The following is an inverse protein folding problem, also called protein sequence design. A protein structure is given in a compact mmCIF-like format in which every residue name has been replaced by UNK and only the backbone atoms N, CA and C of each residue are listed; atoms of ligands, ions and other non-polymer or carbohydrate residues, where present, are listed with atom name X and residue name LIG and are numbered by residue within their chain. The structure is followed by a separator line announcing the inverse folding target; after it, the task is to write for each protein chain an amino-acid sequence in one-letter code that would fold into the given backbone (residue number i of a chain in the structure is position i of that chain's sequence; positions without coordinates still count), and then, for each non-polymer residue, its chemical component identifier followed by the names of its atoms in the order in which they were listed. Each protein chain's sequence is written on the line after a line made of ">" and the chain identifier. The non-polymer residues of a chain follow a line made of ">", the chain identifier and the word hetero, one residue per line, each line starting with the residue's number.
data_IF_633717181695
#
_entry.id   IF_633717181695
#
_cell.length_a   1.000
_cell.length_b   1.000
_cell.length_c   1.000
_cell.angle_alpha   90.00
_cell.angle_beta   90.00
_cell.angle_gamma   90.00
#
_symmetry.space_group_name_H-M   'P 1'
#
loop_
_entity.id
_entity.type
_entity.pdbx_description
1 polymer ?
#
# COMPACT_ATOMS: atom_id res chain seq x y z
N UNK A 1 -39.26 -8.00 25.55
CA UNK A 1 -39.32 -7.57 24.06
C UNK A 1 -40.89 -7.96 23.77
N UNK A 2 -41.68 -6.87 24.23
CA UNK A 2 -43.11 -7.10 23.31
C UNK A 2 -43.13 -6.84 22.21
N UNK A 3 -44.24 -7.47 21.40
CA UNK A 3 -44.72 -8.15 19.97
C UNK A 3 -44.34 -6.89 19.44
N UNK A 4 -44.76 -5.48 19.73
CA UNK A 4 -44.85 -3.95 19.00
C UNK A 4 -42.91 -3.77 18.79
N UNK A 5 -42.19 -4.10 19.73
CA UNK A 5 -41.01 -3.48 19.92
C UNK A 5 -40.31 -4.76 18.99
N UNK A 6 -40.64 -6.05 19.11
CA UNK A 6 -40.30 -7.02 17.56
C UNK A 6 -40.25 -6.54 16.21
N UNK A 7 -41.53 -6.30 16.44
CA UNK A 7 -42.29 -5.75 14.56
C UNK A 7 -41.73 -4.61 14.66
N UNK A 8 -41.17 -3.59 15.57
CA UNK A 8 -40.39 -2.25 14.85
C UNK A 8 -38.93 -2.28 15.19
N UNK A 9 -38.36 -3.44 15.40
CA UNK A 9 -37.02 -3.85 15.62
C UNK A 9 -36.94 -4.57 14.10
N UNK A 10 -37.54 -5.43 13.73
CA UNK A 10 -37.62 -6.37 12.58
C UNK A 10 -37.71 -5.24 11.31
N UNK A 11 -38.60 -4.90 11.67
CA UNK A 11 -39.07 -3.34 10.28
C UNK A 11 -37.98 -2.68 9.94
N UNK A 12 -37.54 -1.95 11.04
CA UNK A 12 -35.80 -1.71 10.80
C UNK A 12 -34.90 -2.06 10.64
N UNK A 13 -34.97 -3.66 11.07
CA UNK A 13 -33.50 -4.07 10.76
C UNK A 13 -33.55 -4.62 9.33
N UNK A 14 -34.81 -4.88 8.69
CA UNK A 14 -34.90 -5.61 7.33
C UNK A 14 -34.45 -4.56 6.29
N UNK A 15 -34.22 -3.17 6.92
CA UNK A 15 -33.59 -2.18 5.47
C UNK A 15 -34.63 -2.33 4.82
N UNK A 16 -35.70 -2.37 4.66
CA UNK A 16 -37.12 -1.11 4.20
C UNK A 16 -36.78 0.06 3.89
N UNK A 17 -36.98 0.68 2.83
CA UNK A 17 -37.36 2.31 2.62
C UNK A 17 -38.56 2.82 3.91
N UNK A 18 -38.10 3.01 4.83
CA UNK A 18 -38.38 3.48 5.95
C UNK A 18 -39.34 4.81 5.95
N UNK A 19 -40.30 4.89 6.23
CA UNK A 19 -40.87 6.57 6.59
C UNK A 19 -40.17 7.18 7.47
N UNK A 20 -39.47 8.29 7.28
CA UNK A 20 -38.32 8.66 8.08
C UNK A 20 -39.17 9.67 9.49
N UNK A 21 -40.06 9.65 9.03
CA UNK A 21 -41.39 9.76 10.52
C UNK A 21 -41.19 8.86 11.10
N UNK A 22 -41.42 7.53 11.04
CA UNK A 22 -41.01 6.63 12.27
C UNK A 22 -40.35 6.25 12.52
N UNK A 23 -38.67 6.74 11.94
CA UNK A 23 -37.61 6.60 12.70
C UNK A 23 -37.13 8.15 13.45
N UNK A 24 -38.34 8.62 13.20
CA UNK A 24 -37.65 9.96 13.91
C UNK A 24 -39.09 10.01 15.62
N UNK A 25 -39.82 9.06 15.26
CA UNK A 25 -40.95 8.78 16.32
C UNK A 25 -39.90 7.70 17.79
N UNK A 26 -39.33 6.90 16.50
CA UNK A 26 -38.86 5.50 17.40
C UNK A 26 -37.12 5.75 17.72
N UNK A 27 -36.62 7.25 17.35
CA UNK A 27 -35.55 7.87 18.22
C UNK A 27 -35.53 7.83 19.71
N UNK A 28 -36.86 8.17 20.46
CA UNK A 28 -37.25 8.53 21.59
C UNK A 28 -37.58 7.12 22.39
N UNK A 29 -37.87 5.63 21.39
CA UNK A 29 -38.17 4.69 21.84
C UNK A 29 -37.53 4.04 23.63
N UNK A 30 -37.99 3.70 24.49
CA UNK A 30 -37.19 3.12 25.89
C UNK A 30 -36.65 2.47 25.48
N UNK A 31 -36.79 1.52 24.79
CA UNK A 31 -35.30 0.23 24.39
C UNK A 31 -34.55 0.74 23.86
N UNK A 32 -33.17 0.64 24.44
CA UNK A 32 -31.71 1.05 23.60
C UNK A 32 -31.85 0.57 22.29
N UNK A 33 -31.76 -0.95 21.89
CA UNK A 33 -32.03 -1.39 20.81
C UNK A 33 -32.34 -0.92 19.62
N UNK A 34 -33.73 -0.01 20.17
CA UNK A 34 -34.79 0.27 18.79
C UNK A 34 -33.59 1.49 17.96
N UNK A 35 -33.32 2.37 19.87
CA UNK A 35 -32.70 3.70 19.87
C UNK A 35 -31.24 3.69 18.51
N UNK A 36 -30.46 1.90 18.95
CA UNK A 36 -29.45 1.64 18.27
C UNK A 36 -29.41 1.84 16.65
N UNK A 37 -31.14 0.44 16.35
CA UNK A 37 -31.02 0.42 15.28
C UNK A 37 -31.44 1.47 14.55
N UNK A 38 -31.86 2.84 14.60
CA UNK A 38 -32.61 3.64 14.39
C UNK A 38 -31.27 4.70 14.04
N UNK A 39 -30.58 4.53 15.01
CA UNK A 39 -29.04 5.33 14.74
C UNK A 39 -28.31 4.58 13.84
N UNK A 40 -27.99 3.65 13.60
CA UNK A 40 -27.67 2.80 12.78
C UNK A 40 -28.78 2.98 11.08
N UNK A 41 -29.75 2.98 10.97
CA UNK A 41 -30.40 3.78 9.62
C UNK A 41 -30.06 4.39 8.80
N UNK A 42 -29.47 3.40 7.48
CA UNK A 42 -29.13 4.65 6.56
C UNK A 42 -29.68 6.00 6.24
N UNK A 43 -31.42 5.89 6.10
CA UNK A 43 -32.66 7.26 6.13
C UNK A 43 -32.75 8.11 6.99
N UNK A 44 -31.73 7.67 8.41
CA UNK A 44 -32.08 8.40 9.46
C UNK A 44 -31.81 9.47 9.36
N UNK A 45 -32.92 10.79 9.44
CA UNK A 45 -32.41 12.43 9.18
C UNK A 45 -31.31 12.56 9.92
N UNK A 46 -30.82 13.63 9.75
CA UNK A 46 -29.75 14.18 10.52
C UNK A 46 -30.23 15.18 11.43
N UNK A 47 -31.20 15.67 11.68
CA UNK A 47 -32.04 15.98 13.18
C UNK A 47 -32.17 15.37 13.94
N UNK A 48 -32.69 13.70 13.79
CA UNK A 48 -33.28 12.82 14.56
C UNK A 48 -31.50 12.04 15.12
N UNK A 49 -30.23 12.15 14.01
CA UNK A 49 -29.03 11.69 14.41
C UNK A 49 -28.50 12.72 15.42
N UNK A 50 -29.00 14.13 15.36
CA UNK A 50 -28.25 15.37 15.86
C UNK A 50 -28.99 14.70 17.81
N UNK A 51 -30.35 14.61 17.83
CA UNK A 51 -30.73 13.93 18.99
C UNK A 51 -29.92 12.97 19.52
N UNK A 52 -29.68 12.00 18.94
CA UNK A 52 -29.37 10.73 19.09
C UNK A 52 -27.92 10.40 19.34
N UNK A 53 -26.82 11.69 19.21
CA UNK A 53 -25.96 11.83 19.56
C UNK A 53 -26.03 12.33 21.17
N UNK A 54 -26.56 12.62 21.88
CA UNK A 54 -26.91 13.12 23.47
C UNK A 54 -27.39 12.14 24.06
N UNK A 55 -27.49 10.80 23.04
CA UNK A 55 -28.33 9.75 23.50
C UNK A 55 -27.50 9.17 25.12
N UNK A 56 -27.91 8.93 26.69
CA UNK A 56 -27.57 8.61 27.32
C UNK A 56 -26.74 7.03 27.08
N UNK A 57 -27.41 6.13 26.79
CA UNK A 57 -26.58 5.19 25.78
C UNK A 57 -25.00 5.26 24.64
N UNK A 58 -24.10 4.86 25.42
CA UNK A 58 -22.55 4.34 24.36
C UNK A 58 -23.13 4.23 22.74
N UNK A 59 -23.87 2.84 22.67
CA UNK A 59 -23.96 2.35 21.45
C UNK A 59 -25.10 3.25 20.85
N UNK A 60 -26.00 3.96 21.11
CA UNK A 60 -26.32 4.64 20.64
C UNK A 60 -25.52 5.65 20.19
N UNK A 61 -24.80 6.74 20.78
CA UNK A 61 -23.91 7.62 20.15
C UNK A 61 -23.01 6.82 19.05
N UNK A 62 -22.34 5.22 19.63
CA UNK A 62 -21.61 5.10 18.86
C UNK A 62 -22.19 4.56 17.06
N UNK A 63 -23.31 4.20 17.04
CA UNK A 63 -24.17 3.77 16.56
C UNK A 63 -24.25 5.10 15.02
N UNK A 64 -24.48 6.68 16.09
CA UNK A 64 -24.06 7.69 15.42
C UNK A 64 -23.11 8.09 14.94
N UNK A 65 -22.31 7.71 15.28
CA UNK A 65 -20.79 7.95 14.92
C UNK A 65 -20.29 7.45 13.69
N UNK A 66 -20.62 5.70 13.90
CA UNK A 66 -20.53 4.69 12.56
C UNK A 66 -21.28 5.17 11.28
N UNK A 67 -22.97 6.49 11.50
CA UNK A 67 -23.72 6.20 10.38
C UNK A 67 -22.86 7.17 9.36
N UNK A 68 -22.93 6.92 7.76
CA UNK A 68 -22.69 7.21 6.74
C UNK A 68 -23.38 8.59 6.51
N UNK A 69 -24.11 9.00 6.83
CA UNK A 69 -25.19 10.40 6.88
C UNK A 69 -24.72 11.28 7.92
N UNK A 70 -23.67 10.71 8.78
CA UNK A 70 -23.45 11.66 9.75
C UNK A 70 -22.77 12.81 9.03
N UNK A 71 -22.56 13.83 9.03
CA UNK A 71 -22.14 15.16 9.00
C UNK A 71 -20.91 15.52 9.59
N UNK A 72 -19.66 16.24 8.72
CA UNK A 72 -18.71 16.20 9.76
C UNK A 72 -19.10 17.36 10.63
N UNK A 73 -20.14 18.35 10.98
CA UNK A 73 -20.47 19.05 12.16
C UNK A 73 -21.29 18.31 13.11
N UNK A 74 -21.79 17.17 13.00
CA UNK A 74 -22.44 16.13 13.95
C UNK A 74 -21.44 15.22 14.45
N UNK A 75 -20.21 15.02 13.41
CA UNK A 75 -19.29 13.69 14.28
C UNK A 75 -18.24 14.77 14.96
N UNK A 76 -18.13 16.38 14.90
CA UNK A 76 -17.85 16.84 15.73
C UNK A 76 -18.06 17.00 17.35
N UNK A 77 -19.48 16.85 17.43
CA UNK A 77 -20.31 17.12 18.67
C UNK A 77 -19.65 16.09 19.55
N UNK A 78 -18.87 14.66 18.82
CA UNK A 78 -18.85 13.32 19.62
C UNK A 78 -17.59 13.03 19.91
N UNK A 79 -16.91 14.50 19.31
CA UNK A 79 -14.96 14.08 19.58
C UNK A 79 -14.29 13.51 20.65
N UNK A 80 -15.15 14.17 22.14
CA UNK A 80 -14.67 14.40 23.35
C UNK A 80 -15.56 13.24 23.88
N UNK A 81 -16.47 11.97 23.13
CA UNK A 81 -17.23 11.00 23.86
C UNK A 81 -16.35 10.48 24.90
N UNK A 82 -17.10 10.16 26.11
CA UNK A 82 -16.26 9.77 27.26
C UNK A 82 -15.99 8.14 26.52
N UNK A 83 -17.18 7.48 26.13
CA UNK A 83 -16.63 6.12 25.24
C UNK A 83 -15.89 6.02 23.72
N UNK A 84 -14.73 4.90 24.44
CA UNK A 84 -13.74 4.66 23.78
C UNK A 84 -14.50 4.55 22.11
N UNK A 85 -15.35 3.24 22.04
CA UNK A 85 -15.74 2.71 20.80
C UNK A 85 -16.54 4.10 20.35
N UNK A 86 -17.08 4.90 20.58
CA UNK A 86 -17.84 5.84 20.43
C UNK A 86 -16.61 6.80 19.35
N UNK A 87 -15.62 6.99 19.85
CA UNK A 87 -14.57 7.47 19.23
C UNK A 87 -13.88 6.92 18.11
N UNK A 88 -13.62 5.32 18.62
CA UNK A 88 -13.17 4.29 17.36
C UNK A 88 -13.92 4.41 16.43
N UNK A 89 -15.25 4.66 16.56
CA UNK A 89 -16.48 4.73 15.20
C UNK A 89 -16.33 6.13 14.28
N UNK A 90 -15.57 7.01 15.19
CA UNK A 90 -15.52 8.17 14.69
C UNK A 90 -14.14 8.55 13.74
N UNK A 91 -13.05 7.61 14.16
CA UNK A 91 -12.04 7.69 13.45
C UNK A 91 -12.36 6.37 12.15
N UNK A 92 -12.91 5.61 11.98
CA UNK A 92 -13.56 4.97 11.19
C UNK A 92 -14.54 5.30 10.33
N UNK A 93 -15.17 6.75 10.38
CA UNK A 93 -16.15 7.25 10.00
C UNK A 93 -15.45 7.95 8.40
N UNK A 94 -15.77 7.50 7.18
CA UNK A 94 -15.08 8.37 5.71
C UNK A 94 -15.58 9.90 5.68
N UNK A 95 -16.45 10.32 6.90
CA UNK A 95 -17.25 11.83 6.99
C UNK A 95 -16.75 12.86 8.15
N UNK A 96 -15.34 11.76 8.95
CA UNK A 96 -15.26 12.39 10.01
C UNK A 96 -13.67 13.63 9.37
N UNK A 97 -14.02 14.59 10.05
CA UNK A 97 -13.53 15.47 9.92
C UNK A 97 -11.94 16.29 10.54
N UNK A 98 -10.78 16.31 9.64
CA UNK A 98 -9.34 16.28 10.23
C UNK A 98 -8.77 16.74 11.31
N UNK A 99 -10.18 18.00 12.04
CA UNK A 99 -9.80 18.17 13.35
C UNK A 99 -10.02 17.50 14.32
N UNK A 100 -10.80 16.32 14.12
CA UNK A 100 -11.30 14.95 15.09
C UNK A 100 -10.50 14.45 15.30
N UNK A 101 -9.71 13.90 13.59
CA UNK A 101 -8.97 12.82 13.64
C UNK A 101 -7.70 13.51 14.43
N UNK A 102 -6.85 14.64 14.41
CA UNK A 102 -6.21 15.27 14.99
C UNK A 102 -6.12 15.12 16.47
N UNK A 103 -7.49 15.25 17.11
CA UNK A 103 -7.29 15.00 18.34
C UNK A 103 -7.50 13.38 18.91
N UNK A 104 -7.54 12.64 18.26
CA UNK A 104 -8.00 11.21 18.06
C UNK A 104 -6.68 10.67 18.29
N UNK A 105 -5.76 11.29 17.10
CA UNK A 105 -4.01 10.51 17.60
C UNK A 105 -3.36 10.82 18.71
N UNK A 106 -4.11 11.43 19.60
CA UNK A 106 -3.45 11.88 21.17
C UNK A 106 -4.26 10.82 21.80
N UNK A 107 -5.27 9.83 21.71
CA UNK A 107 -5.80 8.90 22.31
C UNK A 107 -4.76 8.20 22.96
N UNK A 108 -5.10 7.76 24.18
CA UNK A 108 -4.78 6.97 25.45
C UNK A 108 -4.58 5.36 24.27
N UNK A 109 -5.98 5.30 23.70
CA UNK A 109 -6.24 3.82 23.32
C UNK A 109 -5.37 3.24 21.55
N UNK A 110 -4.65 2.48 21.86
CA UNK A 110 -3.64 2.38 20.21
C UNK A 110 -4.37 2.53 19.25
N UNK A 111 -5.76 1.41 19.22
CA UNK A 111 -6.02 1.01 18.03
C UNK A 111 -7.24 2.41 17.39
N UNK A 112 -7.70 3.92 18.41
CA UNK A 112 -7.86 4.86 17.73
C UNK A 112 -6.60 5.76 17.35
N UNK A 113 -5.77 5.36 18.26
CA UNK A 113 -4.53 6.42 17.47
C UNK A 113 -4.56 5.37 15.97
N UNK A 114 -3.97 4.31 15.93
CA UNK A 114 -3.70 3.91 14.72
C UNK A 114 -4.69 4.07 13.33
N UNK A 115 -5.97 4.38 13.76
CA UNK A 115 -7.27 4.49 12.77
C UNK A 115 -7.45 5.68 12.35
N UNK A 116 -7.10 6.47 13.68
CA UNK A 116 -7.02 8.10 13.14
C UNK A 116 -5.79 8.07 12.30
N UNK A 117 -4.46 8.02 12.30
CA UNK A 117 -3.44 7.97 11.08
C UNK A 117 -3.87 7.27 10.23
N UNK A 118 -4.16 6.09 9.81
CA UNK A 118 -4.42 5.77 8.34
C UNK A 118 -5.59 6.14 8.00
N UNK A 119 -6.21 7.10 8.56
CA UNK A 119 -7.86 7.76 7.69
C UNK A 119 -7.33 8.46 6.77
N UNK A 120 -7.89 8.37 5.66
CA UNK A 120 -7.88 8.86 4.08
C UNK A 120 -8.18 10.17 4.11
N UNK A 121 -9.00 10.62 5.36
CA UNK A 121 -8.91 12.71 5.25
C UNK A 121 -7.54 13.19 5.75
N UNK A 122 -6.91 12.36 6.26
CA UNK A 122 -5.55 12.64 6.94
C UNK A 122 -4.42 13.74 5.98
N UNK A 123 -3.98 15.26 6.01
CA UNK A 123 -3.20 15.64 4.89
C UNK A 123 -1.94 15.35 4.87
N UNK A 124 -0.88 15.74 3.88
CA UNK A 124 -0.02 15.73 4.36
C UNK A 124 0.81 16.46 5.49
N UNK A 125 0.42 17.23 5.40
CA UNK A 125 1.75 17.76 6.82
C UNK A 125 0.78 17.42 8.24
N UNK A 126 -0.37 16.65 8.20
CA UNK A 126 -0.88 15.88 9.53
C UNK A 126 0.27 14.23 9.51
N UNK A 127 0.00 13.85 8.29
CA UNK A 127 0.76 12.51 7.96
C UNK A 127 2.26 12.72 8.40
N UNK A 128 3.04 13.96 7.67
CA UNK A 128 4.53 14.40 8.12
C UNK A 128 4.23 14.78 9.50
N UNK A 129 3.60 15.34 10.46
CA UNK A 129 3.76 15.42 11.02
C UNK A 129 3.79 14.00 12.36
N UNK A 130 3.32 12.86 11.51
CA UNK A 130 2.59 11.86 12.39
C UNK A 130 3.88 10.88 12.15
N UNK A 131 4.63 11.30 11.49
CA UNK A 131 5.59 9.71 11.15
C UNK A 131 7.10 10.32 11.50
N UNK A 132 6.90 11.23 12.94
CA UNK A 132 7.93 11.89 13.61
C UNK A 132 7.49 11.43 14.51
N UNK A 133 6.27 10.96 15.22
CA UNK A 133 6.13 10.98 16.41
C UNK A 133 7.26 9.70 17.14
N UNK A 134 7.41 9.61 18.68
CA UNK A 134 7.77 9.13 19.07
C UNK A 134 6.90 7.56 19.61
N UNK A 135 5.72 7.61 19.26
CA UNK A 135 4.24 6.85 19.53
C UNK A 135 4.65 5.31 17.85
N UNK A 136 5.51 4.22 17.80
CA UNK A 136 5.10 3.61 16.58
C UNK A 136 3.94 2.91 16.01
N UNK A 137 2.54 3.12 16.60
CA UNK A 137 1.33 3.08 16.41
C UNK A 137 1.14 3.65 15.09
N UNK A 138 1.31 5.37 15.60
CA UNK A 138 1.10 6.33 14.53
C UNK A 138 1.64 6.35 13.72
N UNK A 139 3.41 5.98 13.42
CA UNK A 139 4.07 5.49 12.53
C UNK A 139 3.79 4.41 11.39
N UNK A 140 3.26 3.62 12.65
CA UNK A 140 2.45 2.41 11.51
C UNK A 140 1.31 2.77 10.47
N UNK A 141 0.21 3.53 11.58
CA UNK A 141 -0.93 3.95 11.27
C UNK A 141 -0.92 4.78 9.64
N UNK A 142 0.54 5.79 9.45
CA UNK A 142 1.00 6.37 8.74
C UNK A 142 0.76 5.37 7.28
N UNK A 143 1.90 4.93 7.49
CA UNK A 143 2.42 4.00 6.51
C UNK A 143 1.12 3.09 5.75
N UNK A 144 0.10 2.87 6.82
CA UNK A 144 -1.35 1.95 6.18
C UNK A 144 -2.05 3.13 5.73
N UNK A 145 -2.10 4.17 5.79
CA UNK A 145 -2.70 5.71 5.13
C UNK A 145 -2.46 5.57 3.44
N UNK A 146 -4.05 5.26 2.82
CA UNK A 146 -3.87 5.41 1.00
C UNK A 146 -3.01 6.60 0.55
N UNK A 147 -3.51 7.97 1.15
CA UNK A 147 -2.76 9.18 0.83
C UNK A 147 -1.06 9.16 0.94
N UNK A 148 -0.83 8.41 2.04
CA UNK A 148 1.08 8.66 2.21
C UNK A 148 1.68 8.56 1.08
N UNK A 149 2.66 9.93 1.07
CA UNK A 149 3.63 10.28 -0.07
C UNK A 149 4.61 8.82 -0.60
N UNK A 150 5.17 9.01 -1.45
CA UNK A 150 6.28 8.13 -1.72
C UNK A 150 7.23 8.40 -0.94
N UNK A 151 7.71 10.32 -0.33
CA UNK A 151 9.08 9.96 0.40
C UNK A 151 8.70 10.41 1.42
N UNK A 152 7.35 10.20 1.83
CA UNK A 152 7.12 9.84 3.53
C UNK A 152 7.69 8.72 3.55
N UNK A 153 7.30 7.68 2.54
CA UNK A 153 7.82 5.97 2.77
C UNK A 153 8.96 6.09 2.71
N UNK A 154 9.65 6.83 1.44
CA UNK A 154 10.94 6.27 1.84
C UNK A 154 11.88 7.16 2.98
N UNK A 155 11.14 7.93 3.63
CA UNK A 155 12.14 8.15 5.16
C UNK A 155 11.38 7.11 6.13
N UNK A 156 10.31 6.28 6.47
CA UNK A 156 9.68 5.43 7.22
C UNK A 156 10.26 4.29 6.97
N UNK A 157 11.33 4.04 5.54
CA UNK A 157 11.74 2.51 5.58
C UNK A 157 12.87 2.42 6.01
N UNK A 158 13.63 3.59 6.87
CA UNK A 158 14.41 3.54 8.06
C UNK A 158 14.14 3.44 9.33
N UNK A 159 13.08 3.29 9.66
CA UNK A 159 12.44 3.28 10.99
C UNK A 159 12.91 2.12 11.70
N UNK A 160 13.05 3.09 13.17
CA UNK A 160 14.14 1.52 13.99
C UNK A 160 12.89 0.39 14.07
N UNK A 161 11.79 0.52 13.99
CA UNK A 161 10.95 -0.53 13.92
C UNK A 161 10.27 -1.14 12.71
N UNK A 162 10.67 -2.82 12.80
CA UNK A 162 10.55 -3.68 12.39
C UNK A 162 9.00 -3.51 11.54
N UNK A 163 8.03 -3.34 12.14
CA UNK A 163 6.15 -3.22 12.21
C UNK A 163 5.98 -2.27 10.93
N UNK A 164 6.69 -0.90 11.21
CA UNK A 164 6.87 0.33 11.06
C UNK A 164 7.49 0.12 9.14
N UNK A 165 8.31 -0.61 9.34
CA UNK A 165 9.01 -0.56 8.02
C UNK A 165 8.31 -1.95 6.77
N UNK A 166 7.61 -2.84 7.39
CA UNK A 166 6.76 -3.67 7.26
C UNK A 166 5.49 -3.07 6.32
N UNK A 167 4.80 -2.40 7.02
CA UNK A 167 3.88 -1.12 6.49
C UNK A 167 4.27 0.00 5.36
N UNK A 168 5.33 -0.13 5.20
CA UNK A 168 6.27 0.92 4.04
C UNK A 168 5.89 0.09 2.97
N UNK A 169 6.35 -1.36 2.91
CA UNK A 169 6.02 -2.13 1.86
C UNK A 169 5.10 -2.89 1.32
N UNK A 170 3.81 -2.88 2.15
CA UNK A 170 2.72 -3.06 2.19
C UNK A 170 1.97 -1.95 1.29
N UNK A 171 2.08 -0.38 1.40
CA UNK A 171 1.63 0.52 1.01
C UNK A 171 2.00 0.76 -0.74
N UNK A 172 0.41 0.74 -1.09
CA UNK A 172 0.52 1.01 -2.55
C UNK A 172 1.50 2.26 -3.31
N UNK A 173 1.83 3.06 -2.20
CA UNK A 173 2.23 4.03 -2.79
C UNK A 173 4.20 4.03 -2.56
N UNK A 174 4.02 2.84 -2.41
CA UNK A 174 5.96 2.53 -2.20
C UNK A 174 6.87 2.34 -3.14
N UNK A 175 7.35 3.85 -3.21
CA UNK A 175 8.02 3.67 -4.53
C UNK A 175 9.39 2.86 -4.98
N UNK A 176 9.71 2.94 -5.97
CA UNK A 176 11.04 1.97 -6.83
C UNK A 176 12.29 2.11 -5.78
N UNK A 177 12.56 2.77 -5.77
CA UNK A 177 13.68 3.48 -4.64
C UNK A 177 13.73 3.14 -3.12
N UNK A 178 11.80 3.05 -2.45
CA UNK A 178 12.36 2.66 -1.53
C UNK A 178 12.22 1.06 -1.32
N UNK A 179 11.40 0.60 -2.87
CA UNK A 179 11.39 -1.05 -2.65
C UNK A 179 13.17 -1.72 -2.48
N UNK A 180 13.94 -1.13 -3.72
CA UNK A 180 15.28 -1.30 -3.88
C UNK A 180 15.77 -1.03 -2.42
N UNK A 181 15.64 -0.22 -1.39
CA UNK A 181 16.27 -0.09 -0.32
C UNK A 181 16.16 -1.21 1.00
N UNK A 182 14.92 -1.14 0.74
CA UNK A 182 13.97 -2.21 1.69
C UNK A 182 14.12 -3.58 1.59
N UNK A 183 14.53 -4.27 0.39
CA UNK A 183 15.15 -5.30 -0.09
C UNK A 183 16.58 -5.46 0.13
N UNK A 184 17.29 -4.65 1.10
CA UNK A 184 18.13 -4.86 1.81
C UNK A 184 18.35 -4.67 3.35
N UNK A 185 17.27 -5.02 3.81
CA UNK A 185 17.12 -4.72 4.99
C UNK A 185 17.26 -6.22 6.46
N UNK A 186 17.97 -5.48 7.26
CA UNK A 186 18.00 -6.73 8.04
C UNK A 186 17.63 -7.66 8.53
N UNK A 187 15.41 -7.54 8.65
CA UNK A 187 14.94 -8.76 8.73
C UNK A 187 14.38 -9.61 7.44
N UNK A 188 14.47 -10.31 7.49
CA UNK A 188 14.15 -11.32 6.75
C UNK A 188 12.51 -11.22 6.13
N UNK A 189 11.75 -11.60 7.06
CA UNK A 189 10.25 -11.05 7.04
C UNK A 189 9.94 -9.83 5.77
N UNK A 190 10.84 -8.59 6.13
CA UNK A 190 10.88 -7.43 5.08
C UNK A 190 11.74 -7.75 3.99
N UNK A 191 12.44 -8.53 3.65
CA UNK A 191 13.31 -8.70 2.19
C UNK A 191 12.08 -9.58 1.85
N UNK A 192 11.36 -10.74 2.12
CA UNK A 192 10.85 -11.63 1.66
C UNK A 192 9.52 -10.84 0.94
N UNK A 193 8.87 -9.58 1.80
CA UNK A 193 7.87 -8.85 0.97
C UNK A 193 8.39 -8.37 0.03
N UNK A 194 9.29 -7.33 0.07
CA UNK A 194 10.17 -7.18 -1.16
C UNK A 194 10.41 -7.64 -2.15
N UNK A 195 10.65 -9.09 -2.24
CA UNK A 195 10.62 -10.15 -3.49
C UNK A 195 8.93 -10.41 -3.54
N UNK A 196 8.00 -9.92 -3.10
CA UNK A 196 6.29 -9.83 -3.96
C UNK A 196 6.55 -9.01 -4.91
N UNK A 197 7.20 -7.65 -4.55
CA UNK A 197 6.78 -6.21 -4.66
C UNK A 197 7.25 -6.13 -6.10
N UNK A 198 6.23 -5.59 -7.28
CA UNK A 198 6.32 -5.62 -8.37
C UNK A 198 7.88 -4.72 -9.11
N UNK A 199 7.69 -3.62 -8.22
CA UNK A 199 8.59 -2.93 -8.53
C UNK A 199 10.04 -3.06 -7.89
N UNK A 200 10.42 -4.12 -6.96
CA UNK A 200 11.78 -4.95 -6.94
C UNK A 200 12.92 -5.14 -8.09
N UNK A 201 13.92 -4.28 -8.45
CA UNK A 201 14.59 -4.99 -9.90
C UNK A 201 14.99 -6.11 -10.03
N UNK A 202 14.94 -6.48 -10.99
CA UNK A 202 14.59 -7.58 -11.72
C UNK A 202 16.22 -8.17 -11.24
N UNK A 203 17.36 -7.81 -11.14
CA UNK A 203 18.65 -7.79 -11.03
C UNK A 203 18.48 -8.24 -9.68
N UNK A 204 18.45 -7.63 -8.46
CA UNK A 204 18.04 -7.52 -7.33
C UNK A 204 17.38 -8.97 -6.37
N UNK A 205 15.90 -9.33 -7.04
CA UNK A 205 15.44 -10.24 -7.17
C UNK A 205 16.39 -12.24 -7.50
N UNK A 206 16.99 -11.43 -8.73
CA UNK A 206 17.99 -13.01 -8.75
C UNK A 206 18.71 -12.61 -7.96
N UNK A 207 19.29 -11.91 -7.16
CA UNK A 207 20.52 -12.02 -6.17
C UNK A 207 19.73 -12.16 -5.38
N UNK A 208 18.99 -11.94 -4.57
CA UNK A 208 17.80 -12.59 -3.61
C UNK A 208 17.89 -14.08 -3.36
N UNK A 209 17.26 -14.52 -4.76
CA UNK A 209 16.93 -15.80 -5.01
C UNK A 209 18.46 -16.43 -4.29
N UNK A 210 19.63 -16.29 -5.08
CA UNK A 210 21.40 -16.68 -5.03
C UNK A 210 21.54 -16.46 -3.67
N UNK A 211 22.11 -15.43 -3.45
CA UNK A 211 22.83 -15.20 -2.55
C UNK A 211 21.63 -14.28 -0.80
N UNK A 212 20.30 -14.51 -0.71
CA UNK A 212 20.15 -14.21 0.54
C UNK A 212 20.73 -14.96 1.55
N UNK A 213 20.84 -14.95 3.01
CA UNK A 213 21.05 -15.72 4.15
C UNK A 213 20.05 -17.04 4.01
N UNK A 214 18.81 -16.02 4.37
CA UNK A 214 17.48 -16.09 4.85
C UNK A 214 16.96 -17.46 3.25
N UNK A 215 17.36 -18.47 3.84
CA UNK A 215 16.19 -19.92 2.59
C UNK A 215 15.29 -19.44 2.66
N UNK A 216 14.03 -18.62 3.19
CA UNK A 216 12.61 -18.41 2.99
C UNK A 216 12.52 -17.34 2.06
N UNK A 217 13.43 -16.42 2.07
CA UNK A 217 13.47 -15.05 1.07
C UNK A 217 14.03 -15.86 -0.10
N UNK A 218 15.19 -16.73 -0.06
CA UNK A 218 16.20 -17.52 -1.27
C UNK A 218 14.70 -18.42 -2.16
N UNK A 219 13.71 -18.53 -1.34
CA UNK A 219 13.20 -19.71 -1.80
C UNK A 219 11.29 -18.32 -2.76
N UNK A 220 11.24 -17.80 -1.66
CA UNK A 220 10.28 -16.97 -2.46
C UNK A 220 11.05 -16.16 -3.56
N UNK A 221 12.05 -15.31 -3.56
CA UNK A 221 12.64 -14.87 -4.64
C UNK A 221 12.76 -15.84 -6.05
N UNK A 222 13.10 -17.21 -6.17
CA UNK A 222 13.01 -17.82 -7.03
C UNK A 222 11.48 -18.32 -7.12
N UNK A 223 11.03 -17.88 -6.54
CA UNK A 223 9.23 -18.53 -6.95
C UNK A 223 8.72 -17.78 -7.85
N UNK A 224 9.27 -16.04 -7.61
CA UNK A 224 8.75 -15.07 -7.80
C UNK A 224 9.81 -14.76 -9.45
N UNK A 225 10.95 -15.37 -9.53
CA UNK A 225 12.02 -15.10 -10.35
C UNK A 225 11.23 -16.21 -11.89
N UNK A 226 10.76 -16.93 -11.49
CA UNK A 226 10.15 -17.93 -12.02
C UNK A 226 8.75 -17.92 -12.56
N UNK A 227 8.03 -17.06 -11.83
CA UNK A 227 6.85 -16.37 -12.64
C UNK A 227 6.98 -15.32 -13.35
N UNK A 228 8.41 -14.48 -13.50
CA UNK A 228 8.10 -13.34 -13.96
C UNK A 228 8.83 -14.07 -15.48
N UNK A 229 9.97 -15.01 -15.37
CA UNK A 229 10.77 -15.54 -16.19
C UNK A 229 9.83 -16.59 -17.04
N UNK A 230 8.44 -16.91 -16.73
CA UNK A 230 7.62 -17.18 -17.72
C UNK A 230 6.82 -16.60 -18.40
N UNK A 231 6.63 -14.72 -18.39
CA UNK A 231 5.57 -13.75 -18.58
C UNK A 231 6.66 -13.38 -19.95
N UNK A 232 7.84 -14.07 -20.33
CA UNK A 232 8.77 -13.43 -21.80
C UNK A 232 8.64 -12.13 -21.60
N UNK A 233 8.94 -10.85 -20.55
CA UNK A 233 8.63 -9.54 -20.33
C UNK A 233 9.92 -9.25 -21.16
N UNK A 234 9.88 -8.40 -22.48
CA UNK A 234 10.86 -7.88 -22.95
C UNK A 234 11.68 -6.91 -22.45
N UNK A 235 13.33 -6.65 -22.16
CA UNK A 235 13.43 -5.65 -21.38
C UNK A 235 13.57 -6.31 -19.54
N UNK A 236 13.58 -6.94 -19.40
CA UNK A 236 14.41 -7.64 -17.41
C UNK A 236 16.05 -7.46 -18.35
N UNK A 237 16.37 -5.91 -18.28
CA UNK A 237 18.00 -5.58 -17.96
C UNK A 237 18.09 -5.43 -16.55
N UNK A 238 18.85 -6.57 -16.30
CA UNK A 238 19.33 -6.87 -15.61
C UNK A 238 20.27 -6.14 -15.19
N UNK A 239 20.36 -4.97 -14.87
CA UNK A 239 21.23 -3.74 -14.44
C UNK A 239 22.44 -4.59 -13.31
N UNK A 240 23.41 -4.80 -14.02
CA UNK A 240 24.46 -4.85 -13.02
C UNK A 240 25.12 -6.23 -12.72
N UNK A 241 24.31 -7.38 -13.12
CA UNK A 241 24.52 -8.74 -12.87
C UNK A 241 25.18 -9.53 -14.19
N UNK A 242 25.87 -10.21 -14.44
CA UNK A 242 26.34 -10.79 -15.50
C UNK A 242 26.50 -12.76 -15.03
N UNK A 243 26.18 -13.74 -15.70
CA UNK A 243 26.75 -15.14 -15.88
C UNK A 243 28.00 -15.26 -15.46
N UNK A 244 28.96 -14.51 -15.50
CA UNK A 244 30.44 -14.86 -15.10
C UNK A 244 30.67 -14.12 -13.86
N UNK A 245 29.98 -13.57 -12.79
CA UNK A 245 29.57 -12.92 -11.87
C UNK A 245 30.06 -14.05 -10.86
N UNK A 246 31.09 -14.15 -9.89
CA UNK A 246 31.28 -14.94 -8.75
C UNK A 246 30.23 -15.04 -7.69
N UNK A 247 29.32 -15.56 -6.86
CA UNK A 247 28.67 -15.49 -5.74
C UNK A 247 28.77 -16.74 -4.87
N UNK A 248 28.38 -16.41 -3.49
CA UNK A 248 28.59 -16.96 -2.58
C UNK A 248 26.84 -18.02 -2.91
N UNK A 249 26.76 -19.08 -2.93
CA UNK A 249 25.58 -19.81 -3.03
C UNK A 249 25.57 -21.11 -2.80
N UNK A 250 24.87 -21.09 -1.72
CA UNK A 250 24.61 -22.42 -0.76
C UNK A 250 26.47 -23.03 -0.29
N UNK A 251 26.77 -21.68 0.50
CA UNK A 251 28.38 -21.83 1.17
C UNK A 251 29.39 -22.49 0.15
N UNK A 252 28.87 -22.23 -0.89
CA UNK A 252 29.97 -22.56 -2.32
C UNK A 252 30.54 -21.09 -3.17
N UNK A 253 31.67 -20.95 -3.45
CA UNK A 253 31.82 -19.97 -4.40
C UNK A 253 31.36 -20.66 -6.22
N UNK A 254 30.46 -20.20 -6.86
CA UNK A 254 30.17 -20.36 -8.19
C UNK A 254 29.82 -19.27 -9.01
N UNK A 255 29.52 -19.49 -10.53
CA UNK A 255 29.07 -18.47 -11.28
C UNK A 255 27.30 -18.33 -10.79
N UNK A 256 26.96 -17.16 -11.35
CA UNK A 256 25.85 -16.29 -11.22
C UNK A 256 24.89 -17.59 -12.21
N UNK A 257 25.37 -17.58 -13.26
CA UNK A 257 24.77 -18.85 -14.51
C UNK A 257 24.43 -20.12 -13.71
N UNK A 258 25.97 -20.62 -13.27
CA UNK A 258 25.42 -22.36 -12.70
C UNK A 258 24.50 -21.99 -11.43
N UNK A 259 24.75 -21.22 -10.65
CA UNK A 259 23.43 -20.99 -9.55
C UNK A 259 21.97 -20.22 -9.91
N UNK A 260 22.05 -20.14 -10.90
CA UNK A 260 20.87 -19.69 -11.65
C UNK A 260 19.61 -20.81 -12.42
N UNK A 261 21.29 -21.92 -13.19
CA UNK A 261 20.52 -23.26 -13.65
C UNK A 261 20.35 -24.28 -12.85
N UNK A 262 21.11 -24.40 -11.53
CA UNK A 262 20.50 -25.08 -10.52
C UNK A 262 19.39 -25.05 -10.00
N UNK A 263 18.98 -24.01 -9.76
CA UNK A 263 17.26 -24.04 -9.20
C UNK A 263 16.63 -23.22 -10.13
N UNK A 264 17.17 -23.85 -11.45
CA UNK A 264 16.21 -24.15 -12.60
C UNK A 264 15.51 -22.78 -13.08
N UNK A 265 16.24 -22.25 -12.99
CA UNK A 265 15.63 -20.23 -13.67
C UNK A 265 16.16 -20.42 -15.36
N UNK A 266 15.96 -21.59 -16.06
CA UNK A 266 16.17 -21.44 -17.37
C UNK A 266 15.78 -20.85 -17.93
N UNK A 267 14.95 -19.28 -18.12
CA UNK A 267 14.51 -18.50 -18.89
C UNK A 267 15.04 -17.10 -18.46
N UNK A 268 15.88 -16.97 -17.17
CA UNK A 268 16.42 -16.12 -16.90
C UNK A 268 18.08 -15.97 -17.32
N UNK A 269 18.39 -17.10 -17.19
CA UNK A 269 19.79 -17.65 -17.60
C UNK A 269 19.66 -17.40 -19.06
N UNK A 270 18.59 -17.82 -20.06
CA UNK A 270 18.68 -17.46 -21.20
C UNK A 270 18.63 -15.85 -21.90
N UNK A 271 17.68 -15.29 -20.78
CA UNK A 271 17.35 -14.14 -21.24
C UNK A 271 18.88 -12.84 -20.58
N UNK A 272 19.68 -13.68 -19.91
CA UNK A 272 21.33 -13.19 -18.61
C UNK A 272 21.93 -13.49 -20.50
N UNK A 273 22.13 -14.46 -21.02
CA UNK A 273 22.92 -14.66 -22.20
C UNK A 273 22.39 -14.09 -22.92
N UNK A 274 21.84 -14.18 -23.72
CA UNK A 274 21.17 -13.04 -24.63
C UNK A 274 21.38 -11.50 -25.02
N UNK A 275 21.50 -10.89 -23.13
CA UNK A 275 22.12 -9.68 -23.05
C UNK A 275 23.07 -9.27 -23.25
N UNK A 276 24.27 -10.38 -22.89
CA UNK A 276 25.40 -11.00 -22.90
C UNK A 276 25.82 -10.54 -24.21
N UNK A 277 25.24 -11.80 -24.94
CA UNK A 277 25.79 -11.47 -26.20
C UNK A 277 25.45 -9.99 -27.28
N UNK A 278 24.14 -9.50 -27.18
CA UNK A 278 23.88 -8.23 -27.75
C UNK A 278 24.63 -7.07 -27.29
N UNK A 279 24.98 -7.08 -25.77
CA UNK A 279 26.14 -6.69 -25.53
C UNK A 279 27.30 -6.41 -26.33
N UNK A 280 28.05 -7.86 -26.67
CA UNK A 280 29.06 -8.27 -26.98
C UNK A 280 28.96 -7.57 -28.47
N UNK A 281 28.01 -7.67 -29.38
CA UNK A 281 27.62 -7.63 -30.40
C UNK A 281 27.95 -5.65 -31.01
N UNK A 282 27.50 -5.55 -29.69
CA UNK A 282 27.01 -3.91 -29.80
C UNK A 282 28.20 -3.26 -29.76
N UNK A 283 29.41 -3.72 -28.98
CA UNK A 283 31.02 -3.36 -28.40
C UNK A 283 31.54 -3.96 -29.70
N UNK A 284 31.18 -4.90 -30.85
CA UNK A 284 32.47 -5.05 -32.10
C UNK A 284 31.29 -4.40 -33.14
N UNK A 285 30.45 -3.58 -33.25
CA UNK A 285 29.54 -2.94 -34.12
C UNK A 285 31.15 -1.95 -34.30
N UNK A 286 31.29 -1.78 -35.55
CA UNK A 286 32.22 -0.56 -36.17
C UNK A 286 31.27 0.68 -35.70
N UNK A 287 31.65 1.93 -35.65
CA UNK A 287 31.40 3.22 -35.51
C UNK A 287 30.60 3.42 -37.09
N UNK A 288 29.71 4.25 -37.14
CA UNK A 288 29.34 4.73 -38.63
C UNK A 288 30.36 4.90 -39.36
N UNK A 289 30.28 4.29 -40.56
CA UNK A 289 31.35 4.15 -41.50
C UNK A 289 31.12 5.39 -42.21
N UNK A 290 31.91 6.18 -41.97
CA UNK A 290 31.63 7.37 -42.84
C UNK A 290 32.23 7.21 -44.08
N UNK A 291 31.31 6.91 -45.44
CA UNK A 291 31.28 7.13 -46.20
C UNK A 291 31.34 7.77 -46.60
N UNK A 292 32.77 7.79 -46.96
CA UNK A 292 33.39 9.40 -47.51
C UNK A 292 32.80 9.51 -49.46
N UNK A 293 32.03 10.23 -49.23
CA UNK A 293 31.44 10.71 -50.76
C UNK A 293 32.60 10.53 -51.87
N UNK A 294 32.93 9.83 -52.36
CA UNK A 294 33.64 9.32 -53.48
C UNK A 294 32.99 10.71 -55.10
N UNK A 295 33.56 12.01 -54.68
CA UNK A 295 33.31 12.91 -55.92
C UNK A 295 34.19 12.02 -57.07
N UNK A 296 33.03 11.44 -57.80
CA UNK A 296 33.35 11.01 -59.57
C UNK A 296 33.25 12.20 -59.89
N UNK A 297 34.67 12.44 -60.15
CA UNK A 297 34.68 13.73 -61.00
C UNK A 297 34.40 13.25 -62.55
N UNK A 298 32.97 13.58 -62.68
CA UNK A 298 32.60 13.88 -64.21
C UNK A 298 33.37 14.96 -64.78
N UNK A 299 34.63 14.49 -65.20
CA UNK A 299 34.93 15.12 -66.64
C UNK A 299 33.92 15.31 -67.57
N UNK A 300 33.23 16.73 -68.16
CA UNK A 300 32.62 16.13 -69.94
C UNK A 300 33.45 16.25 -70.32
N UNK A 301 33.59 15.04 -71.05
CA UNK A 301 34.01 15.06 -72.79
C UNK A 301 33.44 15.58 -73.73
N UNK A 302 33.04 16.73 -74.12
CA UNK A 302 33.00 17.68 -75.46
C UNK A 302 34.19 17.47 -76.48
N UNK A 303 34.05 16.50 -77.44
CA UNK A 303 34.49 16.42 -78.91
C UNK A 303 33.53 15.59 -79.67
N UNK A 304 33.23 15.86 -80.20
CA UNK A 304 33.22 16.81 -81.67
C UNK A 304 32.31 17.32 -82.44
N UNK A 305 31.89 18.14 -83.11
CA UNK A 305 31.56 18.51 -84.70
C UNK A 305 33.43 18.43 -85.24
#
# INVERSE_FOLDING_TARGET
>A
MDKETSELYELIYAGGDLDPQVLTSAASHPVEDIRIVVASHKDTSLTTLRALAQDANAMVREAVAANENATPELLMLLKDDPCADTRYALALNTHCPIEVLRDLTKATESNICSAAASHPNCSQEMLAELAISDNEELRRGVTENPNCSEELLHQLSQDSQMRVRLGVIENRNCGYWTVQKISHDAWSAIRREACKNDKLAASRLIMMAMTDEDPMVRKTAIDQAKRIGELELPGLKPDGITLDMQIVHAGKSTSLGEAVLAEGLTSIYQQLLADKLQSAISERAPGPVKIAELQLSRRPHHLKM
#
